data_IF_015085635106
#
_entry.id   IF_015085635106
#
_cell.length_a   1.000
_cell.length_b   1.000
_cell.length_c   1.000
_cell.angle_alpha   90.00
_cell.angle_beta   90.00
_cell.angle_gamma   90.00
#
_symmetry.space_group_name_H-M   'P 1'
#
loop_
_entity.id
_entity.type
_entity.pdbx_description
1 polymer ?
#
# COMPACT_ATOMS: atom_id res chain seq x y z
N UNK A 1 -0.27 -22.58 15.15
CA UNK A 1 -0.94 -21.39 13.94
C UNK A 1 -0.14 -20.34 13.66
N UNK A 2 0.99 -19.83 14.54
CA UNK A 2 2.11 -18.72 14.01
C UNK A 2 2.60 -19.74 12.54
N UNK A 3 2.57 -20.42 12.32
CA UNK A 3 3.11 -20.15 10.74
C UNK A 3 2.71 -19.97 9.59
N UNK A 4 1.04 -20.84 10.35
CA UNK A 4 0.14 -20.86 9.33
C UNK A 4 -0.59 -19.12 9.16
N UNK A 5 -0.07 -18.37 9.85
CA UNK A 5 -0.47 -16.93 10.01
C UNK A 5 0.41 -16.21 9.24
N UNK A 6 1.66 -16.54 9.27
CA UNK A 6 2.78 -16.31 7.96
C UNK A 6 2.65 -16.54 6.91
N UNK A 7 1.83 -17.87 6.98
CA UNK A 7 2.01 -18.29 5.15
C UNK A 7 0.47 -17.69 4.82
N UNK A 8 -0.29 -17.20 5.84
CA UNK A 8 -1.71 -16.79 5.13
C UNK A 8 -1.32 -15.12 5.07
N UNK A 9 -0.44 -14.47 5.67
CA UNK A 9 -0.13 -13.11 4.76
C UNK A 9 0.73 -13.02 3.72
N UNK A 10 1.66 -13.85 3.61
CA UNK A 10 2.68 -14.46 2.18
C UNK A 10 1.73 -14.69 1.11
N UNK A 11 0.90 -15.39 1.27
CA UNK A 11 -0.11 -16.09 -0.12
C UNK A 11 -1.19 -14.77 -0.29
N UNK A 12 -1.55 -14.04 0.55
CA UNK A 12 -2.56 -12.97 0.46
C UNK A 12 -1.19 -11.79 -0.20
N UNK A 13 -0.23 -11.54 0.16
CA UNK A 13 0.50 -10.63 -0.45
C UNK A 13 0.83 -10.60 -1.75
N UNK A 14 1.09 -12.12 -1.68
CA UNK A 14 1.82 -12.78 -3.57
C UNK A 14 -0.09 -12.53 -4.31
N UNK A 15 -0.50 -13.20 -4.07
CA UNK A 15 -1.58 -13.05 -4.61
C UNK A 15 -2.48 -11.57 -5.39
N UNK A 16 -2.65 -10.66 -3.95
CA UNK A 16 -3.19 -9.23 -3.99
C UNK A 16 -1.83 -8.53 -5.23
N UNK A 17 -0.45 -8.92 -5.23
CA UNK A 17 0.41 -8.50 -6.50
C UNK A 17 0.11 -9.28 -7.69
N UNK A 18 -0.03 -10.39 -7.77
CA UNK A 18 -0.10 -11.20 -8.60
C UNK A 18 -1.50 -10.48 -9.75
N UNK A 19 -2.45 -10.46 -9.21
CA UNK A 19 -4.23 -9.94 -9.18
C UNK A 19 -4.07 -8.46 -9.93
N UNK A 20 -3.31 -7.85 -8.97
CA UNK A 20 -3.15 -6.37 -9.37
C UNK A 20 -1.96 -5.89 -10.64
N UNK A 21 -1.24 -6.96 -11.32
CA UNK A 21 -0.57 -6.74 -12.17
C UNK A 21 -1.14 -7.04 -13.67
N UNK A 22 -0.76 -6.02 -14.27
CA UNK A 22 -1.45 -5.29 -15.75
C UNK A 22 -1.79 -6.86 -16.81
N UNK A 23 -0.33 -7.51 -17.26
CA UNK A 23 -0.24 -8.70 -18.05
C UNK A 23 -1.75 -9.59 -17.26
N UNK A 24 -1.74 -9.66 -16.16
CA UNK A 24 -3.04 -10.78 -15.28
C UNK A 24 -4.61 -10.38 -15.60
N UNK A 25 -4.71 -8.80 -15.63
CA UNK A 25 -5.79 -8.07 -15.33
C UNK A 25 -6.36 -8.45 -16.77
N UNK A 26 -5.06 -7.89 -18.02
CA UNK A 26 -5.27 -7.78 -19.58
C UNK A 26 -6.18 -9.25 -19.87
N UNK A 27 -5.19 -10.30 -19.37
CA UNK A 27 -5.28 -11.61 -19.82
C UNK A 27 -6.84 -12.14 -19.31
N UNK A 28 -7.55 -11.54 -18.15
CA UNK A 28 -8.87 -12.18 -17.45
C UNK A 28 -9.75 -11.00 -18.35
N UNK A 29 -9.40 -9.87 -18.77
CA UNK A 29 -10.27 -9.04 -19.23
C UNK A 29 -10.88 -9.37 -20.99
N UNK A 30 -9.81 -9.94 -21.58
CA UNK A 30 -9.45 -10.69 -23.00
C UNK A 30 -10.31 -11.82 -22.51
N UNK A 31 -10.53 -12.81 -21.94
CA UNK A 31 -11.20 -14.44 -21.86
C UNK A 31 -11.60 -14.26 -20.78
N UNK A 32 -12.00 -13.92 -19.31
CA UNK A 32 -12.76 -14.59 -18.70
C UNK A 32 -13.91 -13.81 -18.20
N UNK A 33 -13.89 -12.47 -17.94
CA UNK A 33 -14.80 -11.49 -17.28
C UNK A 33 -14.38 -9.71 -17.55
N UNK A 34 -15.62 -8.86 -17.75
CA UNK A 34 -14.89 -7.37 -18.06
C UNK A 34 -14.65 -7.01 -17.08
N UNK A 35 -14.08 -5.75 -16.51
CA UNK A 35 -13.28 -5.24 -16.34
C UNK A 35 -14.07 -5.07 -15.03
N UNK A 36 -15.39 -4.53 -15.35
CA UNK A 36 -16.27 -4.04 -13.78
C UNK A 36 -16.14 -4.85 -13.01
N UNK A 37 -16.66 -6.54 -13.37
CA UNK A 37 -16.73 -7.04 -12.70
C UNK A 37 -15.15 -7.96 -12.08
N UNK A 38 -14.58 -7.78 -12.60
CA UNK A 38 -13.00 -8.23 -11.85
C UNK A 38 -12.41 -6.88 -10.94
N UNK A 39 -12.69 -5.87 -10.84
CA UNK A 39 -12.64 -5.19 -10.00
C UNK A 39 -13.61 -5.04 -8.85
N UNK A 40 -14.80 -5.54 -8.84
CA UNK A 40 -15.70 -6.28 -8.06
C UNK A 40 -14.70 -7.25 -7.28
N UNK A 41 -14.46 -8.24 -8.02
CA UNK A 41 -14.16 -9.15 -7.45
C UNK A 41 -12.86 -9.49 -6.73
N UNK A 42 -11.56 -8.09 -7.18
CA UNK A 42 -10.38 -8.08 -6.83
C UNK A 42 -10.66 -7.24 -5.08
N UNK A 43 -11.59 -6.21 -5.04
CA UNK A 43 -11.82 -5.62 -4.25
C UNK A 43 -12.28 -6.25 -2.65
N UNK A 44 -13.39 -7.23 -3.86
CA UNK A 44 -13.72 -8.05 -2.65
C UNK A 44 -13.37 -9.23 -1.79
N UNK A 45 -12.23 -9.92 -2.73
CA UNK A 45 -10.97 -10.43 -2.23
C UNK A 45 -10.11 -10.12 -1.74
N UNK A 46 -9.59 -8.73 -1.97
CA UNK A 46 -8.61 -8.02 -0.82
C UNK A 46 -9.20 -7.64 0.02
N UNK A 47 -10.29 -7.67 0.75
CA UNK A 47 -11.34 -7.23 1.72
C UNK A 47 -11.64 -8.26 2.41
N UNK A 48 -12.04 -9.43 2.39
CA UNK A 48 -12.82 -10.55 2.55
C UNK A 48 -11.21 -11.88 3.12
N UNK A 49 -10.25 -11.23 2.25
CA UNK A 49 -8.90 -12.39 3.32
C UNK A 49 -8.18 -11.63 4.14
N UNK A 50 -8.81 -10.41 4.70
CA UNK A 50 -8.19 -9.81 5.69
C UNK A 50 -9.03 -10.52 7.12
N UNK A 51 -10.39 -11.30 6.63
CA UNK A 51 -10.85 -12.03 7.77
C UNK A 51 -10.42 -12.89 8.42
N UNK A 52 -9.61 -14.24 7.61
CA UNK A 52 -8.53 -15.17 8.11
C UNK A 52 -7.45 -15.19 8.82
N UNK A 53 -6.62 -13.67 8.27
CA UNK A 53 -5.97 -13.14 9.00
C UNK A 53 -6.28 -12.62 10.04
N UNK A 54 -6.56 -11.95 10.43
CA UNK A 54 -7.69 -11.52 11.56
C UNK A 54 -8.09 -12.84 12.67
N UNK A 55 -8.70 -13.53 12.19
CA UNK A 55 -9.18 -14.81 12.80
C UNK A 55 -7.96 -15.36 13.49
N UNK A 56 -6.65 -15.49 12.62
CA UNK A 56 -5.82 -16.34 13.06
C UNK A 56 -4.62 -15.55 14.04
N UNK A 57 -4.56 -13.93 13.94
CA UNK A 57 -4.38 -13.41 15.16
C UNK A 57 -5.03 -13.25 16.46
N UNK A 58 -6.50 -13.11 16.37
CA UNK A 58 -7.10 -12.86 17.32
C UNK A 58 -7.48 -14.11 18.27
N UNK A 59 -7.37 -15.03 17.52
CA UNK A 59 -7.33 -16.48 18.10
C UNK A 59 -6.15 -17.13 18.79
N UNK A 60 -5.25 -16.18 18.54
CA UNK A 60 -3.92 -16.91 18.69
C UNK A 60 -3.21 -16.78 20.65
N UNK A 61 -2.57 -17.60 20.62
CA UNK A 61 -1.68 -17.35 22.46
C UNK A 61 -0.45 -16.44 21.82
N UNK A 62 -0.48 -15.33 21.91
CA UNK A 62 0.78 -14.39 21.70
C UNK A 62 1.89 -14.41 22.79
N UNK A 63 2.77 -14.55 21.99
CA UNK A 63 4.13 -13.98 23.03
C UNK A 63 4.17 -12.25 23.17
N UNK A 64 4.32 -11.60 23.81
CA UNK A 64 4.38 -10.34 24.13
C UNK A 64 5.83 -10.13 24.56
N UNK A 65 6.71 -9.33 23.83
CA UNK A 65 8.40 -8.91 24.04
C UNK A 65 8.40 -7.71 25.40
N UNK A 66 7.50 -7.26 25.38
CA UNK A 66 7.93 -6.11 26.26
C UNK A 66 6.13 -5.70 27.21
N UNK A 67 6.22 -5.17 28.03
CA UNK A 67 5.26 -4.35 28.23
C UNK A 67 4.88 -2.88 27.91
N UNK A 68 4.06 -2.62 27.34
CA UNK A 68 3.48 -1.40 26.92
C UNK A 68 3.31 -0.31 27.89
N UNK A 69 4.46 0.38 28.35
CA UNK A 69 4.31 1.53 29.27
C UNK A 69 3.37 2.88 28.76
N UNK A 70 2.86 3.99 29.79
CA UNK A 70 2.66 4.88 29.19
C UNK A 70 3.64 5.84 27.91
N UNK A 71 4.52 5.74 28.31
CA UNK A 71 5.75 6.35 26.69
C UNK A 71 5.18 5.66 26.03
N UNK A 72 5.70 4.61 25.59
CA UNK A 72 5.39 3.57 24.56
C UNK A 72 4.23 3.99 23.94
N UNK A 73 2.72 3.58 24.56
CA UNK A 73 1.94 4.08 24.03
C UNK A 73 1.52 4.88 23.35
N UNK A 74 1.77 6.19 24.03
CA UNK A 74 1.93 7.64 23.76
C UNK A 74 2.58 7.90 22.10
N UNK A 75 3.92 7.16 22.14
CA UNK A 75 4.09 7.36 21.21
C UNK A 75 3.81 6.26 19.69
N UNK A 76 3.39 5.29 19.84
CA UNK A 76 2.57 4.55 18.96
C UNK A 76 1.10 5.17 18.59
N UNK A 77 0.39 6.11 19.62
CA UNK A 77 -0.53 6.88 18.93
C UNK A 77 0.12 8.05 18.48
N UNK A 78 0.84 8.55 18.59
CA UNK A 78 1.12 9.82 17.75
C UNK A 78 1.73 9.57 16.29
N UNK A 79 2.22 7.82 16.33
CA UNK A 79 2.78 7.41 15.19
C UNK A 79 1.71 7.37 13.97
N UNK A 80 0.69 6.41 14.61
CA UNK A 80 -0.87 5.69 13.67
C UNK A 80 -1.30 7.42 13.67
N UNK A 81 -1.61 8.39 14.22
CA UNK A 81 -2.46 9.69 13.62
C UNK A 81 -1.40 10.34 12.55
N UNK A 82 -0.15 10.63 12.92
CA UNK A 82 0.78 10.92 12.06
C UNK A 82 0.41 10.19 10.71
N UNK A 83 0.43 8.90 10.36
CA UNK A 83 0.43 7.94 9.37
C UNK A 83 -1.22 7.94 8.64
N UNK A 84 -2.42 8.24 9.66
CA UNK A 84 -3.55 8.23 9.34
C UNK A 84 -3.81 10.01 8.61
N UNK A 85 -2.57 10.79 8.76
CA UNK A 85 -2.97 12.37 8.40
C UNK A 85 -2.30 11.88 7.22
N UNK A 86 -1.15 11.27 7.04
CA UNK A 86 -0.09 11.27 5.99
C UNK A 86 -1.21 10.37 4.64
N UNK A 87 -1.99 9.51 5.09
CA UNK A 87 -3.03 8.95 4.46
C UNK A 87 -3.72 9.59 3.78
N UNK A 88 -4.71 10.32 4.82
CA UNK A 88 -5.68 11.16 4.65
C UNK A 88 -5.63 12.36 3.13
N UNK A 89 -4.24 13.08 3.50
CA UNK A 89 -3.51 13.96 2.50
C UNK A 89 -2.80 13.18 1.14
N UNK A 90 -2.54 11.87 1.44
CA UNK A 90 -2.13 11.09 -0.03
C UNK A 90 -3.84 10.86 -0.82
N UNK A 91 -4.80 10.81 0.10
CA UNK A 91 -5.72 10.49 -0.80
C UNK A 91 -6.32 11.80 -1.53
N UNK A 92 -6.15 13.00 -1.58
CA UNK A 92 -6.22 14.05 -2.14
C UNK A 92 -5.37 13.79 -3.31
N UNK A 93 -4.69 13.58 -3.48
CA UNK A 93 -3.98 13.35 -4.99
C UNK A 93 -4.07 12.36 -5.74
N UNK A 94 -5.22 11.26 -5.15
CA UNK A 94 -5.74 10.14 -5.98
C UNK A 94 -7.07 10.55 -6.24
N UNK A 95 -7.39 9.94 -7.41
CA UNK A 95 -9.37 10.20 -8.15
C UNK A 95 -9.86 8.61 -7.14
N UNK A 96 -10.66 9.26 -6.29
CA UNK A 96 -11.74 7.85 -5.05
C UNK A 96 -12.40 7.40 -6.23
N UNK A 97 -12.91 7.58 -7.47
CA UNK A 97 -13.95 7.60 -7.74
C UNK A 97 -13.57 6.34 -9.23
N UNK A 98 -12.17 7.07 -9.48
CA UNK A 98 -11.25 5.93 -10.59
C UNK A 98 -10.59 4.58 -9.80
N UNK A 99 -10.34 4.97 -8.48
CA UNK A 99 -10.02 4.09 -7.50
C UNK A 99 -10.96 3.22 -7.53
N UNK A 100 -12.28 3.46 -6.94
CA UNK A 100 -13.40 2.71 -7.35
C UNK A 100 -13.62 1.93 -8.78
N UNK A 101 -13.40 2.18 -9.62
CA UNK A 101 -13.83 2.13 -10.99
C UNK A 101 -15.24 2.44 -11.30
N UNK A 102 -15.48 3.64 -10.88
CA UNK A 102 -16.97 4.10 -10.45
C UNK A 102 -17.55 4.83 -11.96
N UNK A 103 -15.72 5.55 -11.99
CA UNK A 103 -15.70 6.56 -13.56
C UNK A 103 -16.48 6.07 -15.14
N UNK A 104 -17.56 5.89 -15.57
CA UNK A 104 -17.75 5.79 -16.68
C UNK A 104 -16.55 5.60 -18.00
N UNK A 105 -16.12 4.71 -18.05
CA UNK A 105 -14.81 4.04 -19.31
C UNK A 105 -15.86 4.67 -20.76
N UNK A 106 -16.46 5.59 -20.59
CA UNK A 106 -16.16 6.25 -22.20
C UNK A 106 -14.73 6.16 -22.84
N UNK A 107 -14.94 4.68 -23.50
CA UNK A 107 -14.00 3.50 -24.14
C UNK A 107 -13.44 4.16 -25.51
N UNK A 108 -13.17 5.71 -25.43
CA UNK A 108 -12.55 6.11 -26.61
C UNK A 108 -11.17 7.64 -26.15
N UNK A 109 -11.45 7.30 -25.50
CA UNK A 109 -10.09 8.30 -25.01
C UNK A 109 -9.76 7.87 -23.57
N UNK A 110 -8.42 7.17 -24.01
CA UNK A 110 -7.30 7.18 -23.24
C UNK A 110 -6.75 8.13 -22.59
N UNK A 111 -7.27 9.36 -21.87
CA UNK A 111 -6.96 10.50 -21.83
C UNK A 111 -5.83 10.25 -20.82
N UNK A 112 -4.31 10.04 -21.69
CA UNK A 112 -3.40 9.96 -20.74
C UNK A 112 -2.90 11.30 -19.62
N UNK A 113 -3.80 10.66 -18.41
CA UNK A 113 -4.26 11.69 -17.33
C UNK A 113 -2.36 12.31 -16.89
N UNK A 114 -2.18 13.52 -16.82
CA UNK A 114 -1.05 13.93 -16.45
C UNK A 114 -0.20 13.61 -14.97
N UNK A 115 0.81 13.00 -15.08
CA UNK A 115 1.22 12.45 -14.04
C UNK A 115 2.26 13.74 -12.82
N UNK A 116 0.71 13.17 -11.87
CA UNK A 116 0.04 14.03 -10.43
C UNK A 116 1.62 13.84 -9.81
N UNK A 117 2.79 14.89 -9.86
CA UNK A 117 3.84 15.42 -9.14
C UNK A 117 3.43 16.34 -8.29
N UNK A 118 2.28 16.93 -8.06
CA UNK A 118 1.51 17.50 -7.39
C UNK A 118 1.35 16.90 -6.25
N UNK A 119 0.69 18.05 -4.66
CA UNK A 119 0.43 17.73 -3.24
C UNK A 119 1.91 17.36 -2.55
N UNK A 120 1.38 16.12 -1.67
CA UNK A 120 2.66 15.30 -0.78
C UNK A 120 3.69 14.35 -2.08
N UNK A 121 3.06 14.44 -3.34
CA UNK A 121 3.82 13.61 -4.29
C UNK A 121 5.16 14.79 -4.47
N UNK A 122 4.99 15.81 -4.52
CA UNK A 122 6.38 16.96 -4.71
C UNK A 122 7.63 16.51 -3.53
N UNK A 123 7.08 15.82 -2.27
CA UNK A 123 8.02 15.29 -1.10
C UNK A 123 8.61 13.87 -1.02
N UNK A 124 7.97 13.14 -1.48
CA UNK A 124 8.32 11.90 -1.84
C UNK A 124 7.25 10.95 -3.07
N UNK A 125 7.66 9.99 -3.47
CA UNK A 125 7.01 9.49 -4.84
C UNK A 125 5.66 8.53 -4.17
N UNK A 126 6.18 7.79 -3.27
CA UNK A 126 5.76 6.60 -2.37
C UNK A 126 4.41 6.99 -1.25
N UNK A 127 3.75 7.71 -0.88
CA UNK A 127 3.76 8.79 0.49
C UNK A 127 2.55 7.48 0.95
N UNK A 128 2.08 6.86 0.72
CA UNK A 128 1.09 5.74 1.29
C UNK A 128 1.99 4.93 1.75
N UNK A 129 3.09 4.25 0.89
CA UNK A 129 4.14 3.47 1.82
C UNK A 129 4.96 3.73 2.78
N UNK A 130 4.78 4.92 2.46
CA UNK A 130 5.61 5.67 3.15
C UNK A 130 5.07 5.53 4.81
N UNK A 131 3.85 6.19 4.88
CA UNK A 131 2.82 6.19 5.83
C UNK A 131 2.43 4.71 6.21
N UNK A 132 2.66 3.83 5.68
CA UNK A 132 3.08 2.47 6.19
C UNK A 132 3.77 2.07 7.68
N UNK A 133 4.80 2.55 7.27
CA UNK A 133 6.26 2.60 8.27
C UNK A 133 5.65 2.74 9.35
N UNK A 134 5.54 4.22 10.15
CA UNK A 134 4.89 4.59 11.39
C UNK A 134 3.74 3.86 11.75
N UNK A 135 2.97 3.43 10.98
CA UNK A 135 1.42 2.79 11.31
C UNK A 135 1.90 1.40 11.92
N UNK A 136 2.55 0.88 10.94
CA UNK A 136 3.04 -0.57 11.98
C UNK A 136 3.90 -0.56 13.06
N UNK A 137 4.74 0.58 13.01
CA UNK A 137 5.83 0.74 14.11
C UNK A 137 4.50 0.80 15.05
N UNK A 138 3.47 1.91 15.30
CA UNK A 138 2.71 2.56 16.03
C UNK A 138 2.08 1.05 16.53
N UNK A 139 1.35 0.79 15.99
CA UNK A 139 0.71 -0.77 16.14
C UNK A 139 1.48 -1.50 16.63
N UNK A 140 3.23 -1.88 16.35
CA UNK A 140 3.40 -3.14 17.46
C UNK A 140 3.99 -2.00 18.57
N UNK A 141 4.14 -1.19 18.86
CA UNK A 141 4.25 -0.36 20.05
C UNK A 141 2.99 -0.31 21.15
N UNK A 142 1.88 -0.42 20.35
CA UNK A 142 0.81 -0.96 21.02
C UNK A 142 0.11 -2.10 21.73
N UNK A 143 1.28 -3.05 20.85
CA UNK A 143 0.67 -4.53 20.70
C UNK A 143 1.98 -5.36 20.66
N UNK A 144 2.69 -5.48 21.46
CA UNK A 144 4.20 -6.01 21.11
C UNK A 144 4.47 -7.61 20.67
N UNK A 145 3.60 -7.91 20.35
CA UNK A 145 3.74 -9.33 19.96
C UNK A 145 4.37 -10.02 19.15
N UNK A 146 4.54 -11.39 18.97
CA UNK A 146 5.14 -12.10 17.83
C UNK A 146 4.38 -11.78 16.59
N UNK A 147 3.11 -11.70 16.68
CA UNK A 147 2.07 -11.90 15.18
C UNK A 147 2.41 -10.13 15.03
N UNK A 148 2.41 -9.38 15.28
CA UNK A 148 2.25 -8.39 15.13
C UNK A 148 3.61 -7.80 14.29
N UNK A 149 4.69 -8.50 15.28
CA UNK A 149 6.50 -7.85 14.86
C UNK A 149 6.49 -9.29 13.61
N UNK A 150 5.85 -10.51 12.93
CA UNK A 150 5.75 -10.83 12.18
C UNK A 150 5.19 -10.14 10.80
N UNK A 151 3.81 -9.79 11.00
CA UNK A 151 3.20 -8.73 9.73
C UNK A 151 4.20 -7.07 9.90
N UNK A 152 5.11 -6.79 10.82
CA UNK A 152 5.79 -5.68 10.64
C UNK A 152 7.05 -6.07 9.46
N UNK A 153 7.10 -7.34 9.63
CA UNK A 153 8.57 -7.45 9.04
C UNK A 153 8.40 -8.03 7.34
N UNK A 154 7.27 -8.94 7.62
CA UNK A 154 6.81 -9.34 6.51
C UNK A 154 6.39 -7.76 5.09
N UNK A 155 5.26 -6.81 5.63
CA UNK A 155 5.21 -5.55 4.84
C UNK A 155 6.05 -5.01 4.69
N UNK A 156 7.56 -4.88 5.75
CA UNK A 156 8.33 -4.41 5.29
C UNK A 156 9.43 -4.33 4.22
N UNK A 157 9.54 -6.03 3.83
CA UNK A 157 10.05 -6.81 2.88
C UNK A 157 9.14 -6.45 1.46
N UNK A 158 7.64 -6.82 1.88
CA UNK A 158 7.16 -6.47 0.65
C UNK A 158 7.01 -4.95 -0.19
N UNK A 159 6.97 -3.96 0.70
CA UNK A 159 6.04 -2.66 0.36
C UNK A 159 7.56 -2.16 -0.78
N UNK A 160 8.66 -2.54 -0.56
CA UNK A 160 9.50 -2.04 -1.42
C UNK A 160 9.74 -3.08 -3.15
N UNK A 161 9.16 -3.99 -2.94
CA UNK A 161 8.82 -4.93 -4.08
C UNK A 161 8.06 -4.22 -4.69
N UNK A 162 6.79 -4.27 -3.98
CA UNK A 162 5.33 -3.27 -4.65
C UNK A 162 5.84 -1.76 -5.62
N UNK A 163 6.71 -1.30 -5.11
CA UNK A 163 7.25 0.04 -5.38
C UNK A 163 8.00 -0.09 -6.75
N UNK A 164 8.78 -1.23 -6.39
CA UNK A 164 9.70 -1.29 -7.99
C UNK A 164 8.23 -2.08 -9.40
N UNK A 165 7.60 -2.68 -8.80
CA UNK A 165 6.14 -2.85 -9.74
C UNK A 165 5.60 -1.88 -9.99
N UNK A 166 5.24 -0.80 -9.51
CA UNK A 166 4.47 -0.03 -9.37
C UNK A 166 5.31 1.38 -10.03
N UNK A 167 6.53 1.81 -10.36
CA UNK A 167 7.50 1.78 -10.69
C UNK A 167 7.54 2.05 -12.14
N UNK A 168 7.87 0.40 -12.50
CA UNK A 168 8.10 0.03 -13.83
C UNK A 168 6.38 0.90 -14.52
N UNK A 169 5.27 0.10 -14.19
CA UNK A 169 4.01 0.67 -14.84
C UNK A 169 4.25 2.14 -14.88
N UNK A 170 4.19 2.94 -13.88
CA UNK A 170 4.96 4.31 -14.51
C UNK A 170 5.61 4.68 -15.24
N UNK A 171 6.57 4.03 -15.53
CA UNK A 171 7.73 4.26 -16.08
C UNK A 171 7.40 3.73 -17.69
N UNK A 172 6.20 2.88 -17.27
CA UNK A 172 5.62 2.16 -19.83
C UNK A 172 4.49 3.23 -19.45
N UNK A 173 4.18 3.79 -18.91
CA UNK A 173 3.17 4.77 -19.27
C UNK A 173 3.42 6.28 -19.16
N UNK A 174 4.45 6.87 -18.26
CA UNK A 174 5.25 8.07 -18.91
C UNK A 174 6.37 8.65 -19.30
N UNK A 175 6.92 7.37 -19.16
CA UNK A 175 8.00 7.70 -20.05
C UNK A 175 8.89 8.21 -19.08
N UNK A 176 9.61 9.55 -19.98
CA UNK A 176 10.84 10.28 -19.59
C UNK A 176 9.89 11.08 -18.67
N UNK A 177 8.92 11.15 -18.44
CA UNK A 177 8.38 12.39 -17.87
C UNK A 177 8.82 11.87 -16.02
N UNK A 178 8.30 10.42 -15.97
CA UNK A 178 8.37 9.67 -14.60
C UNK A 178 9.95 9.69 -14.17
N UNK A 179 11.02 9.22 -14.94
CA UNK A 179 12.14 8.82 -14.96
C UNK A 179 12.78 10.70 -14.41
N UNK A 180 12.66 11.60 -15.16
CA UNK A 180 12.83 12.72 -14.49
C UNK A 180 12.38 13.20 -13.34
N UNK A 181 11.18 12.72 -12.94
CA UNK A 181 10.55 12.98 -11.48
C UNK A 181 11.12 11.83 -10.83
N UNK A 182 11.64 11.19 -10.74
CA UNK A 182 12.06 10.01 -9.89
C UNK A 182 13.91 10.35 -9.25
N UNK A 183 14.50 11.34 -10.33
CA UNK A 183 15.62 11.78 -10.03
C UNK A 183 15.57 12.84 -8.94
N UNK A 184 14.54 13.30 -8.96
CA UNK A 184 14.36 14.61 -8.01
C UNK A 184 13.23 14.49 -6.88
N UNK A 185 12.01 13.47 -7.02
CA UNK A 185 11.46 12.78 -5.50
C UNK A 185 12.24 12.02 -5.14
N UNK A 186 12.74 11.52 -3.89
CA UNK A 186 12.75 10.17 -3.17
C UNK A 186 11.39 9.93 -3.31
N UNK A 187 12.12 8.06 -3.31
CA UNK A 187 10.92 6.88 -3.33
C UNK A 187 9.72 6.74 -2.06
N UNK A 188 10.28 7.08 -0.68
CA UNK A 188 9.75 7.00 0.21
C UNK A 188 10.14 8.01 1.87
N UNK A 189 11.29 8.60 1.79
CA UNK A 189 11.27 9.39 3.06
C UNK A 189 11.81 10.77 2.49
N UNK A 190 10.83 11.96 2.85
CA UNK A 190 11.76 13.28 2.07
C UNK A 190 12.94 13.70 2.45
N UNK A 191 14.38 13.92 1.66
CA UNK A 191 15.32 14.11 1.36
C UNK A 191 15.51 16.02 2.16
N UNK A 192 16.12 16.33 2.83
CA UNK A 192 16.64 17.49 3.15
C UNK A 192 17.31 18.49 1.83
N UNK A 193 17.31 17.87 1.39
CA UNK A 193 18.37 18.54 0.05
C UNK A 193 17.29 19.62 -1.23
N UNK A 194 15.99 19.47 -0.42
CA UNK A 194 14.96 19.27 -2.11
C UNK A 194 14.58 21.30 -1.68
N UNK A 195 15.47 21.36 -2.65
CA UNK A 195 15.68 22.97 -2.83
C UNK A 195 14.51 23.29 -3.82
N UNK A 196 13.54 24.49 -3.54
CA UNK A 196 12.38 25.00 -4.42
C UNK A 196 13.22 25.21 -5.24
N UNK A 197 12.25 24.48 -6.50
CA UNK A 197 12.22 25.52 -8.30
C UNK A 197 10.90 25.78 -7.92
#
# INVERSE_FOLDING_TARGET
MYLIFILTIIIYMFLHSFLAHNKVKEYIYSNLIKERYYRIFFISYATLFLIPIAYFYFSANKTVYFETNIFLSTLGIILIIFSVYIFYISFKNYDFKEFLGLDRINSEHKIHYQLNTGGINKYVRHPLYSASYPLMTGIFLLAPDNYILAGCIIISIYLPIGIIFEEQKLIEEYGKKYKDYMKNVPMLFPNTKYQKK
#
